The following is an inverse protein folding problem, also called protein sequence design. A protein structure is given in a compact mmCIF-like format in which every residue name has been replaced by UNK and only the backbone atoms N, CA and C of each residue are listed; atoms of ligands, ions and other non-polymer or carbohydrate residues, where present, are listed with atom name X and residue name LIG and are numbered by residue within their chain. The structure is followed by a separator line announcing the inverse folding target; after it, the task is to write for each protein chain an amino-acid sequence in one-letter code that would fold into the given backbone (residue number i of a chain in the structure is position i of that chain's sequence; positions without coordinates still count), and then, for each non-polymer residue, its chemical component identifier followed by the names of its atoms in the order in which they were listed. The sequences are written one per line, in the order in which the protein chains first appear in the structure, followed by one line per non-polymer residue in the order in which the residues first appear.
data_IF_650047360970
#
_entry.id   IF_650047360970
#
_cell.length_a   1.000
_cell.length_b   1.000
_cell.length_c   1.000
_cell.angle_alpha   90.00
_cell.angle_beta   90.00
_cell.angle_gamma   90.00
#
_symmetry.space_group_name_H-M   'P 1'
#
loop_
_entity.id
_entity.type
_entity.pdbx_description
1 polymer ?
#
# COMPACT_ATOMS: atom_id res chain seq x y z
N UNK A 1 -0.84 -51.55 -43.26
CA UNK A 1 -0.84 -49.95 -43.02
C UNK A 1 -0.09 -49.49 -41.43
N UNK A 2 1.04 -49.10 -41.79
CA UNK A 2 1.34 -47.74 -41.21
C UNK A 2 0.96 -47.16 -40.78
N UNK A 3 1.65 -46.75 -39.63
CA UNK A 3 2.21 -45.59 -38.61
C UNK A 3 1.03 -45.13 -37.80
N UNK A 4 0.82 -45.39 -36.53
CA UNK A 4 0.08 -44.57 -35.44
C UNK A 4 0.97 -43.30 -35.10
N UNK A 5 0.83 -42.14 -35.21
CA UNK A 5 1.44 -40.75 -35.09
C UNK A 5 1.64 -40.35 -33.71
N UNK A 6 2.88 -39.78 -32.88
CA UNK A 6 2.74 -39.55 -31.62
C UNK A 6 2.70 -37.83 -31.77
N UNK A 7 1.41 -37.65 -30.89
CA UNK A 7 0.47 -36.36 -31.04
C UNK A 7 1.51 -35.91 -29.57
N UNK A 8 2.71 -35.37 -29.87
CA UNK A 8 3.27 -34.20 -28.60
C UNK A 8 2.43 -33.28 -27.94
N UNK A 9 1.02 -33.79 -27.45
CA UNK A 9 0.28 -32.13 -27.04
C UNK A 9 1.50 -30.77 -25.92
N UNK A 10 2.50 -30.25 -26.78
CA UNK A 10 3.22 -29.59 -26.07
C UNK A 10 2.41 -28.16 -25.91
N UNK A 11 2.44 -28.41 -24.53
CA UNK A 11 1.27 -26.89 -23.90
C UNK A 11 2.37 -25.82 -23.89
N UNK A 12 2.06 -24.87 -25.25
CA UNK A 12 2.59 -23.64 -25.71
C UNK A 12 2.68 -23.04 -24.47
N UNK A 13 3.70 -22.63 -23.52
CA UNK A 13 3.87 -21.43 -23.09
C UNK A 13 3.73 -20.07 -23.28
N UNK A 14 2.61 -19.80 -22.85
CA UNK A 14 2.26 -18.65 -23.67
C UNK A 14 3.12 -17.58 -22.59
N UNK A 15 3.93 -17.21 -23.03
CA UNK A 15 4.84 -16.15 -22.20
C UNK A 15 4.23 -14.48 -22.36
N UNK A 16 3.10 -14.16 -21.49
CA UNK A 16 2.50 -12.92 -21.97
C UNK A 16 3.39 -12.12 -20.67
N UNK A 17 4.24 -11.47 -21.02
CA UNK A 17 5.62 -10.41 -20.38
C UNK A 17 4.39 -9.27 -20.22
N UNK A 18 3.52 -8.90 -19.72
CA UNK A 18 2.87 -8.12 -18.75
C UNK A 18 4.26 -7.57 -17.63
N UNK A 19 4.62 -6.54 -17.61
CA UNK A 19 5.29 -5.98 -16.78
C UNK A 19 4.57 -5.59 -15.66
N UNK A 20 4.71 -6.98 -14.97
CA UNK A 20 3.25 -6.56 -13.26
C UNK A 20 4.26 -5.89 -12.33
N UNK A 21 4.26 -5.13 -12.21
CA UNK A 21 4.67 -3.63 -11.06
C UNK A 21 4.33 -4.75 -9.80
N UNK A 22 5.35 -5.26 -9.27
CA UNK A 22 5.79 -5.77 -7.68
C UNK A 22 4.46 -5.10 -6.67
N UNK A 23 3.86 -5.52 -5.92
CA UNK A 23 2.46 -4.97 -4.68
C UNK A 23 3.88 -4.52 -3.73
N UNK A 24 4.83 -5.12 -3.34
CA UNK A 24 5.56 -4.38 -2.45
C UNK A 24 7.48 -4.13 -3.45
N UNK A 25 7.89 -3.44 -2.12
CA UNK A 25 9.28 -3.05 -2.32
C UNK A 25 9.36 -1.44 -3.36
N UNK A 26 10.73 -1.23 -3.31
CA UNK A 26 10.91 0.04 -4.93
C UNK A 26 10.20 0.14 -5.70
N UNK A 27 10.75 -0.81 -6.65
CA UNK A 27 9.88 -1.36 -7.66
C UNK A 27 8.08 -1.26 -8.00
N UNK A 28 7.44 -1.18 -6.79
CA UNK A 28 5.95 -1.09 -6.58
C UNK A 28 4.90 0.45 -6.46
N UNK A 29 6.18 1.33 -6.63
CA UNK A 29 5.03 2.35 -6.89
C UNK A 29 5.41 3.12 -7.98
N UNK A 30 4.43 3.63 -8.79
CA UNK A 30 4.10 3.79 -9.68
C UNK A 30 5.09 5.39 -10.02
N UNK A 31 5.88 4.97 -11.39
CA UNK A 31 7.37 6.41 -11.34
C UNK A 31 6.42 7.23 -12.23
N UNK A 32 6.57 8.46 -11.60
CA UNK A 32 6.08 10.04 -12.03
C UNK A 32 6.46 10.96 -11.41
N UNK A 33 6.40 12.52 -11.98
CA UNK A 33 6.09 13.53 -11.29
C UNK A 33 5.31 13.27 -10.39
N UNK A 34 5.60 13.72 -9.20
CA UNK A 34 4.82 13.61 -7.75
C UNK A 34 4.61 15.37 -7.78
N UNK A 35 3.40 15.73 -7.34
CA UNK A 35 3.12 16.73 -6.71
C UNK A 35 4.03 16.87 -5.30
N UNK A 36 3.43 17.95 -4.85
CA UNK A 36 3.59 18.61 -3.04
C UNK A 36 2.75 18.92 -2.66
N UNK A 37 2.57 18.68 -1.61
CA UNK A 37 2.31 18.91 -0.25
C UNK A 37 2.71 19.85 0.85
N UNK A 38 2.69 20.90 1.06
CA UNK A 38 3.25 21.79 2.59
C UNK A 38 4.89 21.36 2.22
N UNK A 39 5.61 21.37 0.85
CA UNK A 39 6.61 21.16 0.23
C UNK A 39 7.38 20.12 0.78
N UNK A 40 6.24 18.61 0.30
CA UNK A 40 6.84 17.03 0.82
C UNK A 40 6.38 16.94 -0.82
N UNK A 41 6.64 16.10 -0.88
CA UNK A 41 6.63 15.33 -2.52
C UNK A 41 5.19 14.05 -1.77
N UNK A 42 4.37 14.36 -2.73
CA UNK A 42 3.16 12.62 -2.71
C UNK A 42 3.44 11.67 -3.51
N UNK A 43 3.66 11.11 -3.01
CA UNK A 43 4.77 10.22 -2.97
C UNK A 43 5.13 8.56 -2.06
N UNK A 44 4.29 7.50 -2.51
CA UNK A 44 4.42 6.94 -1.40
C UNK A 44 5.40 6.25 -1.31
N UNK A 45 6.45 6.43 0.06
CA UNK A 45 7.49 5.51 1.19
C UNK A 45 7.11 4.12 1.09
N UNK A 46 7.76 3.94 0.24
CA UNK A 46 7.17 1.95 0.30
C UNK A 46 7.08 1.16 1.30
N UNK A 47 8.45 1.37 1.68
CA UNK A 47 8.93 1.08 2.93
C UNK A 47 7.99 1.27 4.54
N UNK A 48 7.76 2.33 4.25
CA UNK A 48 6.92 2.46 5.38
C UNK A 48 5.57 2.39 5.47
N UNK A 49 5.43 2.44 4.24
CA UNK A 49 3.36 1.43 3.94
C UNK A 49 3.14 0.45 3.79
N UNK A 50 4.52 -0.43 3.81
CA UNK A 50 4.35 -1.67 3.54
C UNK A 50 4.14 -2.40 5.26
N UNK A 51 4.77 -1.79 5.79
CA UNK A 51 4.70 -1.69 7.73
C UNK A 51 2.96 -1.65 8.29
N UNK A 52 2.03 -1.31 7.44
CA UNK A 52 0.82 -1.69 7.25
C UNK A 52 -0.23 -2.41 6.64
N UNK A 53 0.48 -3.07 5.37
CA UNK A 53 -0.03 -3.96 4.76
C UNK A 53 0.16 -5.47 5.00
N UNK A 54 -0.38 -6.49 5.67
CA UNK A 54 -0.44 -7.53 5.54
C UNK A 54 0.41 -8.84 4.62
N UNK A 55 1.25 -9.54 4.93
CA UNK A 55 2.34 -10.42 4.51
C UNK A 55 3.29 -9.99 3.93
N UNK A 56 3.49 -8.59 3.75
CA UNK A 56 4.41 -7.83 3.23
C UNK A 56 5.87 -8.25 4.33
N UNK A 57 7.50 -8.62 4.03
CA UNK A 57 8.42 -8.79 4.75
C UNK A 57 8.30 -7.56 6.12
N UNK A 58 8.24 -5.93 5.74
CA UNK A 58 8.19 -5.26 6.53
C UNK A 58 7.11 -5.86 7.77
N UNK A 59 5.57 -5.55 7.49
CA UNK A 59 4.66 -5.94 8.18
C UNK A 59 4.82 -7.13 9.20
N UNK A 60 5.45 -8.00 8.50
CA UNK A 60 6.10 -9.26 9.51
C UNK A 60 6.92 -8.92 10.57
N UNK A 61 7.84 -8.12 10.16
CA UNK A 61 8.88 -7.91 10.93
C UNK A 61 8.09 -7.15 11.97
N UNK A 62 7.30 -6.20 11.88
CA UNK A 62 6.43 -5.34 12.81
C UNK A 62 6.06 -6.53 13.72
N UNK A 63 5.71 -7.46 13.23
CA UNK A 63 4.62 -8.33 14.33
C UNK A 63 5.67 -9.11 14.89
N UNK A 64 7.09 -9.57 14.30
CA UNK A 64 8.21 -10.56 14.85
C UNK A 64 8.84 -9.30 16.26
N UNK A 65 8.14 -7.99 15.98
CA UNK A 65 8.98 -6.96 17.07
C UNK A 65 8.18 -6.41 17.84
N UNK A 66 6.97 -7.59 18.18
CA UNK A 66 5.74 -7.56 19.00
C UNK A 66 4.88 -5.99 18.83
N UNK A 67 5.15 -5.81 17.63
CA UNK A 67 4.22 -4.18 17.24
C UNK A 67 3.03 -4.61 16.37
N UNK A 68 1.48 -4.53 17.18
CA UNK A 68 0.27 -4.54 16.61
C UNK A 68 0.54 -3.18 15.33
N UNK A 69 0.15 -3.29 14.18
CA UNK A 69 0.18 -2.26 13.38
C UNK A 69 -1.32 -2.42 12.32
N UNK A 70 -1.91 -1.00 12.74
CA UNK A 70 -3.18 -0.98 11.52
C UNK A 70 -2.60 -1.49 10.11
N UNK A 71 -3.98 -2.22 10.12
CA UNK A 71 -3.99 -2.96 8.75
C UNK A 71 -4.46 -1.69 7.56
N UNK A 72 -3.85 -2.05 6.60
CA UNK A 72 -4.45 -1.08 5.21
C UNK A 72 -4.59 -2.02 4.48
N UNK A 73 -5.88 -1.72 3.63
CA UNK A 73 -6.17 -2.31 2.28
C UNK A 73 -5.55 -2.04 1.08
N UNK A 74 -5.12 -2.99 0.53
CA UNK A 74 -4.41 -3.07 -0.99
C UNK A 74 -2.77 -2.62 -0.46
N UNK A 75 -2.12 -2.06 -1.78
CA UNK A 75 -0.69 -2.14 -1.70
C UNK A 75 -0.29 -0.96 -2.28
N UNK A 76 1.41 -0.74 -2.31
CA UNK A 76 1.66 0.56 -2.60
C UNK A 76 1.20 1.34 -3.67
N UNK A 77 0.72 0.73 -4.77
CA UNK A 77 0.00 1.24 -5.65
C UNK A 77 -1.05 2.10 -5.37
N UNK A 78 -2.16 0.82 -5.01
CA UNK A 78 -3.45 1.46 -3.46
C UNK A 78 -3.21 2.92 -3.17
N UNK A 79 -2.41 2.65 -2.31
CA UNK A 79 -1.51 3.69 -1.48
C UNK A 79 -1.49 4.81 -2.17
N UNK A 80 -0.65 4.50 -3.66
CA UNK A 80 -0.47 6.30 -4.38
C UNK A 80 -1.40 6.53 -4.75
N UNK A 81 -2.61 5.75 -5.45
CA UNK A 81 -3.97 6.17 -5.96
C UNK A 81 -4.65 7.28 -5.07
N UNK A 82 -4.74 6.42 -3.50
CA UNK A 82 -4.91 7.57 -2.58
C UNK A 82 -4.68 8.51 -2.43
N UNK A 83 -2.96 8.60 -2.01
CA UNK A 83 -2.45 9.93 -1.81
C UNK A 83 -2.54 11.10 -3.40
N UNK A 84 -2.62 10.14 -4.32
CA UNK A 84 -2.81 11.14 -5.70
C UNK A 84 -4.27 12.31 -5.58
N UNK A 85 -4.95 11.22 -4.65
CA UNK A 85 -6.92 11.54 -4.90
C UNK A 85 -6.91 12.93 -3.74
N UNK A 86 -6.37 12.46 -2.53
CA UNK A 86 -6.67 12.69 -1.14
C UNK A 86 -5.48 13.84 -0.45
N UNK A 87 -4.46 13.77 -1.05
CA UNK A 87 -3.02 14.05 0.17
C UNK A 87 -3.77 15.82 -0.08
N UNK A 88 -3.52 16.70 1.20
CA UNK A 88 -4.12 17.78 1.00
C UNK A 88 -5.21 18.70 1.14
N UNK A 89 -6.12 17.28 1.96
CA UNK A 89 -8.07 17.80 1.45
C UNK A 89 -8.24 17.50 2.52
N UNK A 90 -7.25 16.85 3.67
CA UNK A 90 -7.89 16.37 4.57
C UNK A 90 -7.58 17.85 6.32
N UNK A 91 -7.95 17.32 6.99
CA UNK A 91 -7.59 18.27 8.85
C UNK A 91 -6.12 17.91 9.15
N UNK A 92 -5.55 19.44 8.84
CA UNK A 92 -3.80 19.44 8.99
C UNK A 92 -3.71 19.17 10.30
N UNK A 93 -2.79 18.36 10.96
CA UNK A 93 -2.98 17.88 12.42
C UNK A 93 -1.66 19.29 12.82
N UNK A 94 -0.42 19.03 11.55
CA UNK A 94 0.84 19.74 11.57
C UNK A 94 1.45 19.88 10.40
N UNK A 95 2.85 19.97 10.35
CA UNK A 95 2.90 20.75 8.64
C UNK A 95 3.36 19.56 7.98
N UNK A 96 3.51 18.13 8.70
CA UNK A 96 3.97 17.19 7.92
C UNK A 96 3.01 16.03 8.08
N UNK A 97 1.73 16.46 7.92
CA UNK A 97 0.81 15.66 8.78
C UNK A 97 -0.98 15.98 8.94
N UNK A 98 -1.75 14.92 8.10
CA UNK A 98 -3.13 15.41 8.12
C UNK A 98 -4.49 13.95 8.50
N UNK A 99 -5.17 14.46 9.26
CA UNK A 99 -5.98 13.20 9.02
C UNK A 99 -6.99 13.48 8.08
N UNK A 100 -7.57 12.28 7.43
CA UNK A 100 -8.63 12.52 6.18
C UNK A 100 -9.64 11.26 6.43
N UNK A 101 -10.71 11.53 5.80
CA UNK A 101 -11.85 10.28 6.02
C UNK A 101 -11.47 10.36 3.90
N UNK A 102 -11.60 9.31 3.72
CA UNK A 102 -11.46 8.55 2.24
C UNK A 102 -12.89 8.35 2.09
N UNK A 103 -14.14 8.06 2.50
CA UNK A 103 -15.17 7.85 2.51
C UNK A 103 -15.25 6.43 1.57
N UNK A 104 -14.37 5.67 1.87
CA UNK A 104 -14.45 4.26 1.43
C UNK A 104 -13.05 3.70 2.77
N UNK A 105 -14.07 2.21 2.91
CA UNK A 105 -13.44 1.69 4.02
C UNK A 105 -11.28 1.64 3.69
N UNK A 106 -10.22 2.23 4.45
CA UNK A 106 -9.04 1.91 3.78
C UNK A 106 -8.60 1.00 4.62
N UNK A 107 -8.92 0.55 5.74
CA UNK A 107 -8.27 -0.61 6.33
C UNK A 107 -9.00 -1.37 7.48
N UNK A 108 -7.89 -1.47 9.06
CA UNK A 108 -8.76 -1.29 10.35
C UNK A 108 -7.52 -0.77 11.25
N UNK A 109 -7.84 0.24 11.79
CA UNK A 109 -7.15 0.80 12.65
C UNK A 109 -7.35 -0.18 14.17
N UNK A 110 -5.64 -0.44 14.61
CA UNK A 110 -5.22 -1.25 15.55
C UNK A 110 -5.41 -0.65 16.85
N UNK A 111 -6.43 -0.53 17.93
CA UNK A 111 -6.46 0.11 19.15
C UNK A 111 -5.65 -0.34 20.74
N UNK A 112 -4.55 0.06 20.56
CA UNK A 112 -3.72 -0.47 21.70
C UNK A 112 -4.08 -0.45 23.23
N UNK A 113 -5.34 -0.02 23.52
CA UNK A 113 -6.02 -0.36 24.74
C UNK A 113 -6.65 -1.49 25.26
N UNK A 114 -7.69 -1.74 23.93
CA UNK A 114 -8.52 -2.91 23.71
C UNK A 114 -7.37 -4.18 23.03
N UNK A 115 -6.21 -3.67 22.22
CA UNK A 115 -5.90 -4.94 21.30
C UNK A 115 -6.42 -5.40 20.36
N UNK A 116 -7.80 -4.77 19.85
CA UNK A 116 -8.82 -4.68 18.77
C UNK A 116 -8.61 -3.86 17.79
N UNK A 117 -9.11 -4.72 16.83
CA UNK A 117 -9.28 -4.09 14.81
C UNK A 117 -10.24 -3.59 15.02
N UNK A 118 -10.60 -2.50 14.40
CA UNK A 118 -11.48 -1.75 13.86
C UNK A 118 -11.32 -1.88 12.50
N UNK A 119 -12.72 -1.66 11.82
CA UNK A 119 -12.80 -0.88 10.53
C UNK A 119 -12.54 0.25 10.29
N UNK A 120 -12.23 1.38 9.50
CA UNK A 120 -11.74 2.71 9.46
C UNK A 120 -11.80 3.31 8.05
N UNK A 121 -12.49 4.15 7.89
CA UNK A 121 -12.77 5.16 6.44
C UNK A 121 -11.35 6.39 6.87
N UNK A 122 -11.09 6.39 8.10
CA UNK A 122 -10.27 7.72 8.39
C UNK A 122 -8.67 7.20 8.26
N UNK A 123 -8.18 8.04 7.95
CA UNK A 123 -6.44 7.65 7.81
C UNK A 123 -6.11 8.83 8.18
N UNK A 124 -4.20 8.72 8.62
CA UNK A 124 -3.44 9.83 8.95
C UNK A 124 -2.56 9.72 7.60
N UNK A 125 -2.40 10.59 7.39
CA UNK A 125 -1.19 11.11 5.86
C UNK A 125 -0.09 11.33 6.41
N UNK A 126 1.29 10.82 6.58
CA UNK A 126 2.35 11.43 7.35
C UNK A 126 3.04 11.47 5.75
N UNK A 127 3.85 12.51 5.83
CA UNK A 127 5.03 13.14 4.85
C UNK A 127 6.27 13.36 5.36
N UNK A 128 7.00 13.30 4.36
CA UNK A 128 8.50 13.36 4.28
C UNK A 128 9.10 13.57 3.40
N UNK A 129 10.57 13.96 3.39
CA UNK A 129 11.56 13.82 2.00
C UNK A 129 11.29 13.08 1.21
N UNK A 130 11.49 11.84 1.55
CA UNK A 130 11.44 10.77 0.59
C UNK A 130 9.89 10.31 0.24
N UNK A 131 8.71 11.03 0.65
CA UNK A 131 7.92 10.37 0.35
C UNK A 131 6.76 10.57 1.69
N UNK A 132 5.62 10.05 1.12
CA UNK A 132 4.23 10.00 2.30
C UNK A 132 3.70 8.68 2.95
N UNK A 133 2.96 8.20 3.91
CA UNK A 133 2.11 6.70 3.81
C UNK A 133 1.06 6.88 4.87
N UNK A 134 0.02 6.26 4.57
CA UNK A 134 -0.97 6.51 4.76
C UNK A 134 -1.29 5.24 6.03
N UNK A 135 -1.50 5.63 7.26
CA UNK A 135 -2.09 4.60 8.17
C UNK A 135 -3.31 4.97 8.97
N UNK A 136 -4.08 3.85 8.53
CA UNK A 136 -5.56 3.46 9.23
C UNK A 136 -5.44 4.10 10.75
N UNK A 137 -6.37 4.79 11.26
CA UNK A 137 -6.85 5.66 11.82
C UNK A 137 -7.96 5.91 12.41
N UNK A 138 -8.15 5.64 13.89
CA UNK A 138 -9.54 5.94 14.48
C UNK A 138 -10.50 6.35 14.06
N UNK A 139 -11.73 5.56 13.92
CA UNK A 139 -12.78 6.27 13.27
C UNK A 139 -13.32 7.55 13.85
#
# INVERSE_FOLDING_TARGET
MKFANKGKHTAKKVKGTENKVPSYGKKSVPVGPYREVNGFPVKVKPGAQEKHIPNTPNYKQELANGKNKSIFYGDNKTAQELLDKFAGKGTSINKNKERIDFGEPIGKYYDRKTGEYRETTKGLIHYGKDGAHIVPSRP
#
